data_IF_901696730315
#
_entry.id   IF_901696730315
#
_cell.length_a   1.000
_cell.length_b   1.000
_cell.length_c   1.000
_cell.angle_alpha   90.00
_cell.angle_beta   90.00
_cell.angle_gamma   90.00
#
_symmetry.space_group_name_H-M   'P 1'
#
loop_
_entity.id
_entity.type
_entity.pdbx_description
1 polymer ?
#
# COMPACT_ATOMS: atom_id res chain seq x y z
N UNK A 1 -18.32 8.90 9.03
CA UNK A 1 -18.54 8.29 10.10
C UNK A 1 -19.66 7.49 10.61
N UNK A 2 -20.76 8.16 10.71
CA UNK A 2 -22.16 7.66 11.32
C UNK A 2 -22.60 6.93 10.34
N UNK A 3 -22.41 6.88 9.12
CA UNK A 3 -22.70 6.03 7.91
C UNK A 3 -22.79 4.52 8.51
N UNK A 4 -21.40 4.21 9.00
CA UNK A 4 -20.96 3.08 8.66
C UNK A 4 -19.47 3.03 7.74
N UNK A 5 -19.22 3.58 7.06
CA UNK A 5 -18.65 3.43 5.53
C UNK A 5 -17.41 3.95 5.25
N UNK A 6 -17.16 4.87 6.55
CA UNK A 6 -15.48 4.84 7.04
C UNK A 6 -15.63 6.63 5.95
N UNK A 7 -14.31 7.67 6.76
CA UNK A 7 -13.93 8.39 6.11
C UNK A 7 -12.50 9.11 6.82
N UNK A 8 -11.99 9.07 5.64
CA UNK A 8 -10.67 9.08 5.06
C UNK A 8 -9.74 10.87 5.46
N UNK A 9 -9.09 10.84 6.40
CA UNK A 9 -8.83 12.58 6.82
C UNK A 9 -7.00 12.36 6.07
N UNK A 10 -6.90 13.05 4.94
CA UNK A 10 -5.65 13.41 4.31
C UNK A 10 -4.63 13.97 4.64
N UNK A 11 -3.19 14.17 5.56
CA UNK A 11 -2.24 14.87 5.73
C UNK A 11 -1.37 15.00 4.43
N UNK A 12 -0.35 15.87 4.81
CA UNK A 12 0.76 15.69 4.01
C UNK A 12 2.37 15.27 4.50
N UNK A 13 1.49 14.92 5.89
CA UNK A 13 3.14 13.77 6.54
C UNK A 13 2.43 13.06 7.40
N UNK A 14 3.64 11.89 7.93
CA UNK A 14 3.03 10.93 9.05
C UNK A 14 3.06 11.34 10.02
N UNK A 15 3.82 12.89 10.71
CA UNK A 15 3.71 13.27 11.57
C UNK A 15 2.45 14.14 11.75
N UNK A 16 1.90 14.67 11.23
CA UNK A 16 0.81 15.64 11.14
C UNK A 16 -0.57 14.68 11.54
N UNK A 17 -0.75 13.32 10.51
CA UNK A 17 -1.74 12.13 10.65
C UNK A 17 -1.64 11.89 11.86
N UNK A 18 -0.20 11.72 12.67
CA UNK A 18 -0.92 11.36 13.96
C UNK A 18 -1.48 12.42 14.97
N UNK A 19 -0.56 13.27 15.13
CA UNK A 19 -0.81 14.29 15.47
C UNK A 19 -2.26 14.61 15.68
N UNK A 20 -2.79 15.15 14.27
CA UNK A 20 -4.01 15.47 14.76
C UNK A 20 -4.66 14.11 15.44
N UNK A 21 -4.89 12.99 14.39
CA UNK A 21 -5.56 11.58 15.18
C UNK A 21 -5.41 11.64 16.68
N UNK A 22 -4.09 12.33 17.46
CA UNK A 22 -4.26 11.83 18.70
C UNK A 22 -5.19 13.19 19.52
N UNK A 23 -4.56 14.44 18.50
CA UNK A 23 -5.34 15.75 19.43
C UNK A 23 -6.89 15.73 19.37
N UNK A 24 -7.17 15.44 18.36
CA UNK A 24 -9.23 14.71 18.07
C UNK A 24 -9.24 13.97 18.46
N UNK A 25 -8.50 13.12 19.10
CA UNK A 25 -8.64 11.60 19.53
C UNK A 25 -10.30 11.55 20.48
N UNK A 26 -9.93 12.47 21.43
CA UNK A 26 -10.57 12.34 22.72
C UNK A 26 -11.82 12.98 22.12
N UNK A 27 -11.98 13.79 21.34
CA UNK A 27 -13.09 14.18 20.75
C UNK A 27 -14.23 13.18 20.14
N UNK A 28 -13.36 12.14 19.03
CA UNK A 28 -14.07 11.40 18.73
C UNK A 28 -14.65 10.32 19.52
N UNK A 29 -13.87 10.04 20.44
CA UNK A 29 -14.19 8.81 21.62
C UNK A 29 -15.14 8.64 22.32
N UNK A 30 -14.95 10.40 22.83
CA UNK A 30 -16.17 10.77 23.72
C UNK A 30 -17.62 10.88 23.16
N UNK A 31 -17.40 10.95 21.43
CA UNK A 31 -18.57 10.55 20.49
C UNK A 31 -19.13 9.15 20.19
N UNK A 32 -18.12 8.62 21.06
CA UNK A 32 -18.50 6.80 20.50
C UNK A 32 -17.76 6.63 19.11
N UNK A 33 -16.99 6.87 18.54
CA UNK A 33 -16.38 6.79 16.81
C UNK A 33 -14.82 6.20 17.45
N UNK A 34 -14.56 5.86 16.68
CA UNK A 34 -12.79 4.77 16.42
C UNK A 34 -12.12 5.54 15.42
N UNK A 35 -10.92 5.57 15.92
CA UNK A 35 -9.69 6.43 14.80
C UNK A 35 -8.77 5.26 14.59
N UNK A 36 -8.38 5.13 12.94
CA UNK A 36 -7.16 4.46 12.88
C UNK A 36 -6.50 5.37 12.35
N UNK A 37 -4.96 5.34 12.30
CA UNK A 37 -4.11 5.56 12.14
C UNK A 37 -3.17 5.01 10.59
N UNK A 38 -3.02 5.08 9.43
CA UNK A 38 -1.83 4.62 8.29
C UNK A 38 -0.35 5.39 8.55
N UNK A 39 0.49 4.92 8.78
CA UNK A 39 1.71 5.04 8.37
C UNK A 39 2.56 4.13 7.52
N UNK A 40 3.68 4.49 7.04
CA UNK A 40 4.03 3.62 6.47
C UNK A 40 4.45 2.02 6.72
N UNK A 41 4.97 0.86 5.90
CA UNK A 41 4.17 -0.51 7.10
C UNK A 41 3.64 -0.64 8.26
N UNK A 42 3.03 0.35 8.74
CA UNK A 42 2.15 0.23 9.95
C UNK A 42 0.85 0.58 10.03
N UNK A 43 0.24 0.18 11.09
CA UNK A 43 -1.21 0.72 11.51
C UNK A 43 -1.71 1.17 13.23
N UNK A 44 -2.46 2.28 13.41
CA UNK A 44 -2.05 2.11 15.11
C UNK A 44 -3.85 2.24 15.37
N UNK A 45 -4.29 2.24 15.83
CA UNK A 45 -5.92 2.87 16.28
C UNK A 45 -5.56 3.83 17.53
N UNK A 46 -6.14 4.68 17.84
CA UNK A 46 -6.14 5.30 19.05
C UNK A 46 -6.70 4.75 19.62
N UNK A 47 -6.08 4.54 21.21
CA UNK A 47 -6.74 3.85 22.43
C UNK A 47 -6.64 4.96 23.69
N UNK A 48 -7.36 5.32 24.47
CA UNK A 48 -7.24 6.35 25.67
C UNK A 48 -6.84 5.19 26.98
N UNK A 49 -7.01 3.95 26.92
CA UNK A 49 -6.60 2.85 27.87
C UNK A 49 -5.39 2.47 27.42
N UNK A 50 -4.97 2.25 25.93
CA UNK A 50 -3.39 2.00 25.65
C UNK A 50 -2.46 2.77 26.85
N UNK A 51 -1.77 2.34 27.59
CA UNK A 51 -0.73 3.12 28.45
C UNK A 51 -0.43 4.45 29.37
N UNK A 52 -1.65 4.37 29.24
CA UNK A 52 -2.23 5.41 29.73
C UNK A 52 -2.03 5.20 31.55
N UNK A 53 -1.18 6.76 31.90
CA UNK A 53 -0.80 6.89 33.20
C UNK A 53 -1.59 7.76 33.47
N UNK A 54 -2.36 8.33 34.64
CA UNK A 54 -3.63 9.30 34.91
C UNK A 54 -2.70 10.95 35.29
N UNK A 55 -1.47 10.99 34.79
CA UNK A 55 -0.11 12.36 34.43
C UNK A 55 -0.25 12.74 33.00
N UNK A 56 -0.49 11.29 32.36
CA UNK A 56 0.25 12.13 30.55
C UNK A 56 -1.23 12.66 29.98
N UNK A 57 -2.26 12.30 30.65
CA UNK A 57 -3.47 13.41 30.26
C UNK A 57 -3.44 14.55 30.69
N UNK A 58 -2.79 15.45 31.34
CA UNK A 58 -2.68 16.19 31.76
C UNK A 58 -1.71 16.62 31.17
N UNK A 59 -0.58 16.34 30.90
CA UNK A 59 0.41 16.62 30.08
C UNK A 59 0.39 16.89 28.27
N UNK A 60 -0.82 15.99 28.24
CA UNK A 60 -1.57 15.88 26.53
C UNK A 60 -2.11 17.13 26.36
N UNK A 61 -3.26 17.65 27.33
CA UNK A 61 -3.73 18.71 26.53
C UNK A 61 -2.84 20.08 26.53
N UNK A 62 -1.88 19.87 27.65
CA UNK A 62 -0.65 21.55 27.40
C UNK A 62 0.02 21.04 26.13
N UNK A 63 0.93 19.88 26.12
CA UNK A 63 1.53 19.66 24.95
C UNK A 63 0.97 19.12 23.51
N UNK A 64 -0.36 18.32 23.85
CA UNK A 64 -0.42 18.01 22.35
C UNK A 64 -0.84 18.53 21.04
N UNK A 65 -0.44 19.54 20.65
CA UNK A 65 -0.41 20.86 19.94
C UNK A 65 1.26 20.61 19.23
N UNK A 66 1.99 20.12 19.65
CA UNK A 66 3.34 20.77 19.36
C UNK A 66 4.26 18.88 19.59
N UNK A 67 3.45 18.04 20.50
CA UNK A 67 4.18 16.94 20.70
C UNK A 67 3.73 15.78 20.71
N UNK A 68 3.55 14.84 19.98
CA UNK A 68 2.41 13.40 19.62
C UNK A 68 3.28 12.57 20.53
N UNK A 69 2.48 12.35 21.47
CA UNK A 69 2.31 11.16 22.68
C UNK A 69 1.63 10.00 22.33
N UNK A 70 2.59 9.04 22.21
CA UNK A 70 2.78 7.83 21.52
C UNK A 70 2.21 6.37 22.92
N UNK A 71 1.74 6.93 23.66
CA UNK A 71 1.09 6.14 24.67
C UNK A 71 -0.30 5.81 23.90
N UNK A 72 -1.12 6.63 23.70
CA UNK A 72 -2.18 6.32 23.23
C UNK A 72 -2.49 5.97 21.64
N UNK A 73 -1.56 5.00 21.33
CA UNK A 73 -1.27 4.40 20.27
C UNK A 73 -1.25 3.19 20.04
N UNK A 74 -2.41 2.30 19.87
CA UNK A 74 -2.05 0.78 20.29
C UNK A 74 -1.94 0.53 18.43
N UNK A 75 -0.52 -0.23 18.43
CA UNK A 75 -0.52 -1.16 16.95
C UNK A 75 -1.18 -2.04 16.22
N UNK A 76 -1.82 -1.92 15.56
CA UNK A 76 -2.36 -2.78 14.29
C UNK A 76 -2.04 -2.82 13.30
N UNK A 77 -2.80 -4.26 12.13
CA UNK A 77 -2.74 -4.27 11.15
C UNK A 77 -3.12 -3.63 10.35
N UNK A 78 -2.59 -2.87 8.92
CA UNK A 78 -3.33 -2.04 8.09
C UNK A 78 -4.69 -2.32 8.14
N UNK A 79 -5.25 -3.43 7.86
CA UNK A 79 -6.55 -3.74 7.65
C UNK A 79 -7.49 -3.42 8.62
N UNK A 80 -7.03 -3.61 10.00
CA UNK A 80 -7.65 -3.25 11.17
C UNK A 80 -8.08 -1.49 11.21
N UNK A 81 -6.57 -0.40 11.00
CA UNK A 81 -7.04 0.86 10.76
C UNK A 81 -8.24 1.15 9.36
N UNK A 82 -8.24 0.27 8.81
CA UNK A 82 -9.21 1.11 8.01
C UNK A 82 -10.50 0.56 8.44
N UNK A 83 -10.81 -0.03 9.22
CA UNK A 83 -11.87 -0.73 9.79
C UNK A 83 -12.80 0.54 10.85
N UNK A 84 -11.76 1.10 11.43
CA UNK A 84 -12.14 1.90 12.53
C UNK A 84 -13.08 3.46 11.50
N UNK A 85 -13.94 4.21 12.09
CA UNK A 85 -14.62 5.12 11.60
C UNK A 85 -14.21 6.24 10.80
N UNK A 86 -13.02 6.75 11.45
CA UNK A 86 -12.00 8.26 10.94
C UNK A 86 -10.84 7.25 10.57
N UNK A 87 -10.08 7.11 9.06
CA UNK A 87 -8.63 7.05 9.58
C UNK A 87 -7.83 8.65 8.65
N UNK A 88 -7.17 8.29 9.90
CA UNK A 88 -6.32 9.48 8.96
C UNK A 88 -5.00 8.56 8.84
N UNK A 89 -4.14 9.26 7.70
CA UNK A 89 -3.04 8.99 7.13
C UNK A 89 -2.49 10.09 6.01
N UNK A 90 -1.42 9.76 5.27
CA UNK A 90 -1.14 10.48 3.68
C UNK A 90 -1.84 10.02 2.85
N UNK A 91 -1.40 11.43 2.09
CA UNK A 91 -2.01 10.78 0.34
C UNK A 91 -1.57 9.69 -0.10
N UNK A 92 -0.20 10.04 0.11
CA UNK A 92 1.05 8.49 -0.31
C UNK A 92 0.54 7.28 -0.08
N UNK A 93 -0.17 6.93 1.30
CA UNK A 93 -0.68 6.17 2.27
C UNK A 93 -1.62 5.61 1.61
N UNK A 94 -2.54 6.42 1.22
CA UNK A 94 -3.84 5.70 1.04
C UNK A 94 -3.76 5.38 -0.51
N UNK A 95 -3.11 6.18 -0.99
CA UNK A 95 -2.65 5.85 -3.21
C UNK A 95 -1.92 4.63 -3.04
N UNK A 96 -1.06 4.40 -2.15
CA UNK A 96 0.02 2.78 -2.25
C UNK A 96 -0.84 2.13 -1.80
N UNK A 97 -1.80 1.89 -0.55
CA UNK A 97 -2.65 1.01 -0.36
C UNK A 97 -3.93 0.39 -1.56
N UNK A 98 -4.41 1.70 -2.28
CA UNK A 98 -5.28 1.21 -3.07
C UNK A 98 -4.34 0.43 -4.27
N UNK A 99 -3.40 0.90 -4.67
CA UNK A 99 -2.53 0.16 -5.35
C UNK A 99 -2.11 -1.37 -5.35
N UNK A 100 -1.72 -1.72 -3.99
CA UNK A 100 -1.19 -2.49 -3.23
C UNK A 100 -2.57 -3.57 -3.42
N UNK A 101 -3.68 -3.16 -3.37
CA UNK A 101 -4.76 -3.73 -2.97
C UNK A 101 -5.44 -4.41 -4.45
N UNK A 102 -4.82 -3.82 -5.45
CA UNK A 102 -5.03 -4.61 -7.18
C UNK A 102 -4.07 -5.07 -7.65
N UNK A 103 -2.86 -5.44 -6.49
CA UNK A 103 -1.56 -6.42 -6.79
C UNK A 103 -2.43 -7.52 -5.86
N UNK A 104 -3.13 -8.23 -5.46
CA UNK A 104 -3.16 -9.25 -4.35
C UNK A 104 -3.88 -10.05 -5.22
N UNK A 105 -3.85 -11.09 -4.89
CA UNK A 105 -4.05 -12.42 -5.52
C UNK A 105 -5.75 -12.56 -4.69
N UNK A 106 -6.04 -12.87 -3.57
CA UNK A 106 -6.69 -12.44 -2.98
C UNK A 106 -7.53 -11.72 -2.66
N UNK A 107 -9.07 -11.72 -2.39
CA UNK A 107 -9.56 -10.37 -2.26
C UNK A 107 -9.71 -9.99 -0.86
N UNK A 108 -9.54 -11.28 0.05
CA UNK A 108 -9.50 -11.25 1.63
C UNK A 108 -8.42 -10.39 2.05
N UNK A 109 -6.95 -10.58 1.13
CA UNK A 109 -5.82 -9.80 1.24
C UNK A 109 -5.79 -8.31 1.67
N UNK A 110 -6.84 -7.70 0.93
CA UNK A 110 -6.93 -6.30 0.64
C UNK A 110 -7.62 -5.52 2.06
N UNK A 111 -6.61 -4.47 2.27
CA UNK A 111 -6.29 -3.33 3.19
C UNK A 111 -7.83 -2.74 3.52
N UNK A 112 -7.89 -1.67 2.54
CA UNK A 112 -9.11 -0.75 2.42
C UNK A 112 -10.45 -1.37 2.01
N UNK A 113 -11.16 -1.05 2.29
CA UNK A 113 -12.65 -0.58 2.76
C UNK A 113 -12.89 0.59 1.15
N UNK A 114 -14.36 0.48 0.79
CA UNK A 114 -14.80 0.99 0.31
C UNK A 114 -14.21 2.83 0.35
N UNK A 115 -14.55 3.25 -0.77
CA UNK A 115 -13.80 4.56 -0.69
C UNK A 115 -15.28 5.80 -0.89
N UNK A 116 -15.44 6.24 0.22
CA UNK A 116 -16.87 6.61 0.80
C UNK A 116 -16.46 8.32 0.83
N UNK A 117 -15.54 8.51 1.97
CA UNK A 117 -15.63 10.44 2.01
C UNK A 117 -14.07 10.52 2.13
N UNK A 118 -13.60 11.55 1.78
CA UNK A 118 -12.28 12.39 1.73
C UNK A 118 -12.27 13.34 2.53
N UNK A 119 -11.61 13.93 3.45
CA UNK A 119 -11.55 15.21 3.32
C UNK A 119 -9.70 15.31 3.42
N UNK A 120 -9.49 16.39 3.21
CA UNK A 120 -7.81 16.31 2.13
C UNK A 120 -7.46 17.96 3.24
N UNK A 121 -6.65 17.57 3.74
CA UNK A 121 -5.95 19.08 4.42
C UNK A 121 -4.94 18.98 3.83
N UNK A 122 -4.38 20.50 3.64
CA UNK A 122 -3.39 21.31 2.97
C UNK A 122 -4.01 21.23 1.06
N UNK A 123 -5.11 21.27 0.77
CA UNK A 123 -5.56 20.79 -0.42
C UNK A 123 -4.69 21.13 -1.73
N UNK A 124 -4.23 22.55 -1.36
CA UNK A 124 -3.59 22.83 -2.99
C UNK A 124 -1.96 22.55 -3.02
N UNK A 125 -1.38 21.80 -1.58
CA UNK A 125 -0.38 20.75 -1.57
C UNK A 125 -0.36 19.55 -2.00
N UNK A 126 -1.64 19.10 -1.53
CA UNK A 126 -1.82 17.10 -2.25
C UNK A 126 -2.50 17.39 -3.55
N UNK A 127 -3.24 18.13 -3.99
CA UNK A 127 -4.13 17.63 -5.02
C UNK A 127 -3.63 18.95 -6.18
N UNK A 128 -2.81 20.20 -6.04
CA UNK A 128 -2.03 20.38 -7.24
C UNK A 128 -0.53 20.39 -6.99
N UNK A 129 0.39 20.30 -6.24
CA UNK A 129 1.23 20.14 -6.60
C UNK A 129 2.12 18.94 -6.22
N UNK A 130 1.75 18.21 -5.32
CA UNK A 130 2.11 16.45 -5.40
C UNK A 130 1.30 15.94 -6.11
N UNK A 131 0.22 16.39 -7.04
CA UNK A 131 -0.50 15.03 -7.97
C UNK A 131 0.36 15.54 -9.31
N UNK A 132 1.27 16.58 -9.89
CA UNK A 132 2.22 16.42 -10.40
C UNK A 132 2.55 15.36 -11.23
N UNK A 133 3.19 14.66 -9.75
CA UNK A 133 4.47 13.24 -10.57
C UNK A 133 2.99 12.10 -9.57
N UNK A 134 2.75 11.45 -10.84
CA UNK A 134 2.08 10.08 -10.89
C UNK A 134 2.46 9.13 -9.55
N UNK A 135 1.87 8.38 -8.76
CA UNK A 135 2.39 7.60 -7.42
C UNK A 135 2.37 5.81 -8.33
N UNK A 136 3.48 5.58 -8.29
CA UNK A 136 4.29 4.22 -8.96
C UNK A 136 4.91 3.48 -7.66
N UNK A 137 4.49 2.34 -7.66
CA UNK A 137 5.02 0.85 -6.95
C UNK A 137 5.83 0.31 -7.72
N UNK A 138 6.98 0.47 -7.62
CA UNK A 138 8.20 -0.22 -8.27
C UNK A 138 9.03 -1.10 -6.85
N UNK A 139 8.54 -2.35 -7.91
CA UNK A 139 9.60 -3.73 -6.88
C UNK A 139 11.04 -4.05 -7.60
N UNK A 140 12.12 -3.97 -7.00
CA UNK A 140 13.34 -4.90 -7.90
C UNK A 140 12.85 -5.81 -8.73
N UNK A 141 13.73 -5.79 -9.86
CA UNK A 141 13.51 -6.77 -11.10
C UNK A 141 13.88 -8.26 -10.17
N UNK A 142 13.48 -9.31 -10.00
CA UNK A 142 14.12 -10.11 -9.59
C UNK A 142 14.46 -11.44 -10.33
N UNK A 143 15.09 -10.66 -11.55
CA UNK A 143 15.70 -11.60 -12.66
C UNK A 143 16.63 -11.71 -12.14
N UNK A 144 16.76 -13.38 -12.02
CA UNK A 144 18.66 -14.31 -11.99
C UNK A 144 19.35 -13.08 -13.43
N UNK A 145 20.35 -13.08 -13.28
CA UNK A 145 20.85 -12.57 -14.51
C UNK A 145 21.84 -13.85 -14.79
N UNK A 146 21.50 -14.99 -14.57
CA UNK A 146 22.09 -16.50 -14.74
C UNK A 146 21.24 -16.96 -16.34
N UNK A 147 19.57 -16.52 -15.80
CA UNK A 147 19.15 -17.09 -16.73
C UNK A 147 18.49 -16.59 -18.04
N UNK A 148 19.38 -15.22 -17.98
CA UNK A 148 19.54 -14.49 -19.63
C UNK A 148 20.40 -14.79 -20.39
N UNK A 149 21.74 -15.42 -19.54
CA UNK A 149 22.86 -16.15 -20.27
C UNK A 149 22.14 -17.71 -20.37
N UNK A 150 21.69 -18.25 -19.90
CA UNK A 150 21.06 -19.89 -20.00
C UNK A 150 20.42 -19.69 -21.35
N UNK A 151 19.47 -18.99 -21.49
CA UNK A 151 18.56 -18.80 -22.45
C UNK A 151 18.97 -18.23 -23.47
N UNK A 152 19.90 -17.11 -23.28
CA UNK A 152 20.61 -16.79 -24.70
C UNK A 152 21.98 -17.95 -25.48
N UNK A 153 21.93 -18.86 -24.81
CA UNK A 153 22.70 -20.33 -25.18
C UNK A 153 22.13 -21.36 -26.03
N UNK A 154 20.18 -21.48 -25.50
CA UNK A 154 19.76 -21.96 -25.81
C UNK A 154 19.20 -22.18 -27.10
N UNK A 155 19.03 -20.84 -27.17
CA UNK A 155 17.54 -20.55 -28.51
C UNK A 155 18.68 -20.02 -29.55
N UNK A 156 20.61 -20.71 -29.29
CA UNK A 156 20.82 -20.61 -30.96
C UNK A 156 20.96 -21.69 -31.44
N UNK A 157 20.58 -22.55 -31.29
CA UNK A 157 20.37 -24.04 -31.86
C UNK A 157 18.79 -23.98 -32.07
N UNK A 158 18.11 -23.20 -31.95
CA UNK A 158 16.71 -23.06 -32.74
C UNK A 158 16.24 -22.95 -33.87
N UNK A 159 15.71 -23.55 -35.35
CA UNK A 159 15.66 -23.24 -36.53
C UNK A 159 14.40 -22.67 -36.70
N UNK A 160 14.16 -21.70 -37.31
CA UNK A 160 12.77 -20.92 -37.99
C UNK A 160 12.08 -21.87 -38.99
N UNK A 161 11.22 -21.97 -38.51
CA UNK A 161 9.94 -23.28 -39.11
C UNK A 161 10.23 -24.56 -38.71
N UNK A 162 11.29 -24.92 -38.04
CA UNK A 162 11.16 -26.12 -37.30
C UNK A 162 10.76 -26.26 -35.81
N UNK A 163 11.49 -25.03 -34.98
CA UNK A 163 11.49 -24.67 -34.08
C UNK A 163 10.76 -23.82 -33.58
N UNK A 164 10.70 -22.92 -34.00
CA UNK A 164 9.54 -21.55 -33.72
C UNK A 164 9.82 -20.98 -35.33
N UNK A 165 8.45 -19.97 -35.04
CA UNK A 165 8.12 -19.22 -35.99
C UNK A 165 7.64 -17.49 -36.11
N UNK A 166 8.41 -16.95 -36.87
CA UNK A 166 8.32 -15.71 -36.72
C UNK A 166 7.33 -14.90 -37.48
N UNK A 167 6.12 -14.19 -36.67
CA UNK A 167 5.89 -12.68 -37.13
C UNK A 167 5.82 -11.68 -36.99
N UNK A 168 6.58 -11.43 -38.69
CA UNK A 168 7.11 -10.19 -38.41
C UNK A 168 6.18 -8.31 -38.60
N UNK A 169 4.99 -9.30 -38.95
CA UNK A 169 4.07 -8.39 -38.96
C UNK A 169 3.71 -7.68 -37.56
N UNK A 170 3.38 -8.74 -36.60
CA UNK A 170 3.09 -8.63 -35.93
C UNK A 170 4.14 -8.44 -34.68
N UNK A 171 5.49 -8.34 -34.93
CA UNK A 171 6.91 -8.58 -34.04
C UNK A 171 6.73 -9.48 -33.22
N UNK A 172 6.39 -10.91 -33.40
CA UNK A 172 5.88 -11.83 -32.27
C UNK A 172 6.83 -13.17 -32.78
N UNK A 173 7.55 -14.20 -31.70
CA UNK A 173 8.04 -15.07 -31.97
C UNK A 173 6.98 -16.35 -31.28
N UNK A 174 6.78 -17.34 -31.83
CA UNK A 174 5.87 -18.69 -31.58
C UNK A 174 6.90 -19.32 -31.45
N UNK A 175 6.99 -20.40 -30.58
CA UNK A 175 7.34 -22.13 -30.45
C UNK A 175 6.55 -22.77 -31.57
N UNK A 176 6.67 -23.79 -31.97
CA UNK A 176 6.33 -24.65 -32.40
C UNK A 176 6.46 -25.97 -31.33
N UNK A 177 5.58 -27.12 -31.47
CA UNK A 177 5.96 -28.32 -30.55
C UNK A 177 6.78 -28.80 -30.19
N UNK A 178 7.47 -29.24 -31.29
CA UNK A 178 8.97 -29.53 -31.61
C UNK A 178 10.06 -28.92 -30.73
N UNK A 179 9.89 -27.52 -30.87
CA UNK A 179 10.54 -26.37 -30.16
C UNK A 179 10.46 -26.37 -28.63
N UNK A 180 9.33 -26.57 -28.23
CA UNK A 180 8.92 -26.33 -26.91
C UNK A 180 9.61 -27.95 -25.97
N UNK A 181 9.45 -28.56 -26.89
CA UNK A 181 9.84 -30.57 -26.49
C UNK A 181 11.49 -30.47 -26.48
N UNK A 182 12.49 -29.52 -27.16
CA UNK A 182 13.60 -30.00 -27.45
C UNK A 182 13.91 -28.33 -26.36
N UNK A 183 13.16 -27.86 -26.39
CA UNK A 183 13.98 -26.65 -24.84
C UNK A 183 13.96 -27.47 -23.31
N UNK A 184 12.62 -28.24 -23.07
CA UNK A 184 12.18 -28.77 -21.93
C UNK A 184 13.08 -29.45 -22.12
N UNK A 185 13.53 -30.31 -22.34
CA UNK A 185 14.52 -31.72 -22.64
C UNK A 185 15.92 -31.26 -22.42
N UNK A 186 16.63 -29.93 -22.52
CA UNK A 186 17.45 -29.17 -22.30
C UNK A 186 17.42 -28.20 -21.15
N UNK A 187 16.49 -28.15 -20.41
CA UNK A 187 16.16 -27.18 -19.34
C UNK A 187 16.37 -28.45 -18.12
N UNK A 188 15.79 -29.46 -18.47
CA UNK A 188 15.50 -30.72 -17.68
C UNK A 188 14.38 -30.55 -17.09
N UNK A 189 13.55 -29.92 -17.86
CA UNK A 189 11.47 -29.95 -16.94
C UNK A 189 10.74 -30.67 -17.68
N UNK A 190 10.44 -31.88 -17.48
CA UNK A 190 9.41 -32.96 -17.91
C UNK A 190 8.13 -32.19 -17.72
#
# INVERSE_FOLDING_TARGET
ALSGKGVHVVTVNDYLAKRDAVWMGQIFVFLGLTIGIIQHESGYVYDESFKADAQDDEERDETGSFKVQMDFLRPVERKEAYAQDITYGTNNQFGFDYLRDNMVVEAEKKVQRGLHFAIIDEIDSILIDEARTPLIISAPAAESKELYYKFAELVRDLKEGEDYNIDEKMRASTFTDQGIEKLEQRLGIE
#
